data_IF_341271799236
#
_entry.id   IF_341271799236
#
_cell.length_a   1.000
_cell.length_b   1.000
_cell.length_c   1.000
_cell.angle_alpha   90.00
_cell.angle_beta   90.00
_cell.angle_gamma   90.00
#
_symmetry.space_group_name_H-M   'P 1'
#
loop_
_entity.id
_entity.type
_entity.pdbx_description
1 polymer ?
#
# COMPACT_ATOMS: atom_id res chain seq x y z
N UNK A 1 22.67 -2.58 2.85
CA UNK A 1 21.47 -1.58 2.46
C UNK A 1 20.13 -2.05 1.61
N UNK A 2 19.37 -2.19 2.87
CA UNK A 2 18.23 -2.56 2.47
C UNK A 2 17.04 -1.80 1.33
N UNK A 3 17.16 -2.62 0.43
CA UNK A 3 16.32 -2.33 -0.91
C UNK A 3 14.78 -1.42 -0.08
N UNK A 4 14.21 -0.71 0.08
CA UNK A 4 12.59 -0.58 -0.09
C UNK A 4 11.71 -1.43 -1.05
N UNK A 5 11.49 -2.06 -0.10
CA UNK A 5 10.37 -2.75 -1.03
C UNK A 5 9.33 -1.96 -1.72
N UNK A 6 9.48 -1.87 -3.24
CA UNK A 6 8.59 -1.68 -4.24
C UNK A 6 7.00 -1.99 -4.53
N UNK A 7 5.90 -1.84 -4.15
CA UNK A 7 4.71 -2.41 -3.86
C UNK A 7 4.03 -2.00 -5.59
N UNK A 8 3.67 -2.99 -6.54
CA UNK A 8 3.11 -2.72 -7.83
C UNK A 8 1.73 -3.12 -7.25
N UNK A 9 0.92 -2.16 -8.03
CA UNK A 9 -0.59 -2.27 -8.28
C UNK A 9 -0.95 -4.15 -8.90
N UNK A 10 -0.21 -4.84 -9.13
CA UNK A 10 -0.58 -6.82 -9.56
C UNK A 10 0.06 -6.87 -7.69
N UNK A 11 0.74 -6.92 -7.08
CA UNK A 11 1.21 -7.27 -5.41
C UNK A 11 -0.13 -6.63 -4.70
N UNK A 12 -1.13 -5.89 -5.32
CA UNK A 12 -1.84 -5.02 -4.25
C UNK A 12 -3.48 -5.68 -4.36
N UNK A 13 -3.83 -6.39 -6.16
CA UNK A 13 -4.49 -7.04 -6.28
C UNK A 13 -4.17 -8.54 -5.86
N UNK A 14 -3.46 -8.46 -6.06
CA UNK A 14 -2.98 -10.13 -5.06
C UNK A 14 -3.24 -10.23 -4.03
N UNK A 15 -2.98 -9.14 -2.89
CA UNK A 15 -3.04 -8.81 -1.74
C UNK A 15 -4.39 -9.01 -1.60
N UNK A 16 -5.63 -8.03 -1.77
CA UNK A 16 -6.90 -8.13 -2.07
C UNK A 16 -7.33 -9.52 -2.68
N UNK A 17 -7.06 -10.06 -3.40
CA UNK A 17 -7.33 -11.71 -3.64
C UNK A 17 -7.13 -12.71 -2.16
N UNK A 18 -6.16 -12.65 -1.66
CA UNK A 18 -5.92 -13.19 -0.45
C UNK A 18 -6.83 -12.70 0.61
N UNK A 19 -7.26 -11.40 0.89
CA UNK A 19 -8.41 -11.18 2.08
C UNK A 19 -9.23 -11.75 1.90
N UNK A 20 -9.67 -11.96 0.52
CA UNK A 20 -10.78 -12.43 0.28
C UNK A 20 -11.13 -13.88 0.43
N UNK A 21 -9.88 -14.48 0.11
CA UNK A 21 -9.51 -16.09 0.16
C UNK A 21 -9.36 -16.46 1.77
N UNK A 22 -8.58 -15.50 2.35
CA UNK A 22 -8.97 -16.08 3.85
C UNK A 22 -10.96 -15.34 4.90
N UNK A 23 -11.02 -14.28 4.14
CA UNK A 23 -12.62 -14.49 4.98
C UNK A 23 -13.44 -15.24 4.53
N UNK A 24 -13.36 -16.11 3.56
CA UNK A 24 -14.53 -16.93 3.07
C UNK A 24 -13.66 -18.19 4.19
N UNK A 25 -12.49 -18.55 3.94
CA UNK A 25 -11.90 -19.53 4.77
C UNK A 25 -12.72 -19.39 6.06
N UNK A 26 -12.48 -18.44 6.79
CA UNK A 26 -12.71 -17.98 8.32
C UNK A 26 -14.58 -18.31 8.28
N UNK A 27 -15.41 -18.22 7.27
CA UNK A 27 -16.82 -18.66 7.39
C UNK A 27 -16.69 -20.04 7.30
N UNK A 28 -15.89 -20.63 6.47
CA UNK A 28 -16.15 -21.60 6.37
C UNK A 28 -15.97 -22.78 7.86
N UNK A 29 -14.63 -22.29 8.69
CA UNK A 29 -14.40 -23.03 9.73
C UNK A 29 -15.39 -22.58 10.50
N UNK A 30 -15.67 -21.06 10.80
CA UNK A 30 -17.11 -20.98 11.60
C UNK A 30 -18.33 -21.95 11.63
N UNK A 31 -18.18 -21.76 10.49
CA UNK A 31 -19.59 -22.66 9.91
C UNK A 31 -19.43 -24.68 10.01
N UNK A 32 -17.95 -24.62 9.93
CA UNK A 32 -17.40 -26.40 10.31
C UNK A 32 -17.87 -26.70 11.16
N UNK A 33 -17.59 -25.79 12.76
CA UNK A 33 -17.83 -26.12 14.33
C UNK A 33 -19.24 -26.20 14.39
N UNK A 34 -19.66 -25.42 14.19
CA UNK A 34 -21.03 -25.14 14.71
C UNK A 34 -22.23 -26.25 14.21
N UNK A 35 -21.47 -26.88 13.00
CA UNK A 35 -22.17 -28.23 12.17
C UNK A 35 -21.47 -29.48 12.76
N UNK A 36 -20.56 -29.55 13.48
CA UNK A 36 -20.27 -30.69 14.15
C UNK A 36 -19.00 -31.29 13.11
N UNK A 37 -18.73 -30.47 12.24
CA UNK A 37 -17.09 -31.32 11.39
C UNK A 37 -16.26 -31.41 11.43
N UNK A 38 -15.86 -30.50 12.48
CA UNK A 38 -14.42 -30.03 13.22
C UNK A 38 -14.71 -30.54 14.44
N UNK A 39 -13.74 -30.52 15.35
CA UNK A 39 -13.25 -30.43 16.82
C UNK A 39 -13.39 -29.20 17.06
N UNK A 40 -13.35 -28.72 18.43
CA UNK A 40 -12.68 -27.59 18.60
C UNK A 40 -11.52 -27.14 18.85
N UNK A 41 -10.60 -28.32 18.83
CA UNK A 41 -9.11 -28.15 18.95
C UNK A 41 -8.90 -27.72 17.54
N UNK A 42 -8.99 -28.66 16.54
CA UNK A 42 -9.09 -28.28 14.62
C UNK A 42 -9.67 -27.37 14.48
N UNK A 43 -11.12 -26.34 15.20
CA UNK A 43 -11.19 -24.67 15.27
C UNK A 43 -10.20 -23.98 15.56
N UNK A 44 -9.81 -24.36 17.17
CA UNK A 44 -8.40 -23.02 17.52
C UNK A 44 -7.14 -23.25 17.04
N UNK A 45 -7.11 -24.35 16.08
CA UNK A 45 -5.79 -24.29 14.75
C UNK A 45 -5.98 -23.77 13.77
N UNK A 46 -7.03 -23.95 13.32
CA UNK A 46 -7.08 -23.12 12.25
C UNK A 46 -7.88 -21.71 12.24
N UNK A 47 -8.54 -21.14 13.49
CA UNK A 47 -8.48 -19.75 13.90
C UNK A 47 -6.97 -19.12 13.98
N UNK A 48 -6.06 -20.04 14.64
CA UNK A 48 -4.93 -18.90 14.82
C UNK A 48 -3.91 -18.80 13.42
N UNK A 49 -3.82 -19.73 12.70
CA UNK A 49 -3.23 -19.93 11.59
C UNK A 49 -3.66 -18.40 10.73
N UNK A 50 -5.49 -18.21 10.86
CA UNK A 50 -5.70 -17.02 10.57
C UNK A 50 -5.52 -15.95 10.89
N UNK A 51 -5.67 -15.69 11.94
CA UNK A 51 -5.08 -15.18 13.12
C UNK A 51 -3.71 -14.04 12.69
N UNK A 52 -2.90 -15.25 12.66
CA UNK A 52 -1.45 -14.48 12.29
C UNK A 52 -1.39 -14.21 10.92
N UNK A 53 -1.65 -15.19 9.86
CA UNK A 53 -2.07 -14.39 8.38
C UNK A 53 -2.28 -12.99 8.49
N UNK A 54 -3.79 -12.75 8.95
CA UNK A 54 -4.50 -11.10 8.96
C UNK A 54 -3.08 -10.50 9.76
N UNK A 55 -2.40 -10.82 10.75
CA UNK A 55 -1.59 -9.71 11.24
C UNK A 55 -0.25 -9.74 10.51
N UNK A 56 0.29 -10.58 9.56
CA UNK A 56 1.20 -10.43 8.47
C UNK A 56 0.93 -9.50 7.06
N UNK A 57 -1.01 -9.67 6.78
CA UNK A 57 -1.24 -8.69 6.19
C UNK A 57 -0.93 -7.54 6.76
N UNK A 58 -1.62 -7.28 7.72
CA UNK A 58 -1.52 -6.06 8.33
C UNK A 58 -0.69 -5.52 8.32
N UNK A 59 1.00 -5.70 8.90
CA UNK A 59 2.30 -5.31 8.57
C UNK A 59 2.32 -4.89 7.15
N UNK A 60 2.07 -6.04 6.35
CA UNK A 60 2.16 -5.46 4.65
C UNK A 60 1.13 -4.25 3.72
N UNK A 61 -0.28 -3.99 5.04
CA UNK A 61 -0.71 -3.10 4.96
C UNK A 61 0.07 -1.65 5.04
N UNK A 62 0.86 -1.70 6.40
CA UNK A 62 1.24 -0.21 7.47
C UNK A 62 2.87 0.31 5.90
N UNK A 63 3.23 -1.40 5.21
CA UNK A 63 4.19 -0.53 4.64
C UNK A 63 3.64 -0.24 3.50
N UNK A 64 2.86 -0.68 2.81
CA UNK A 64 2.57 -0.09 2.02
C UNK A 64 1.56 1.43 1.75
N UNK A 65 1.16 1.72 2.99
CA UNK A 65 0.86 3.15 3.36
C UNK A 65 1.99 4.28 3.42
N UNK A 66 2.99 3.73 4.20
CA UNK A 66 4.14 4.36 4.29
C UNK A 66 4.87 4.94 3.31
N UNK A 67 4.66 3.69 2.15
CA UNK A 67 5.35 3.93 0.80
C UNK A 67 4.49 4.60 0.06
N UNK A 68 3.51 4.75 -0.16
CA UNK A 68 2.41 5.65 -0.74
C UNK A 68 2.68 7.27 -0.37
N UNK A 69 2.87 7.48 1.05
CA UNK A 69 3.17 8.33 2.08
C UNK A 69 4.29 9.01 1.16
N UNK A 70 5.48 8.58 1.45
CA UNK A 70 6.96 8.92 0.80
C UNK A 70 6.67 8.89 -0.71
N UNK A 71 6.46 8.53 -1.59
CA UNK A 71 5.90 8.80 -2.84
C UNK A 71 5.38 10.02 -3.05
N UNK A 72 3.98 10.55 -2.19
CA UNK A 72 3.64 11.30 -2.29
C UNK A 72 4.45 12.94 -1.87
N UNK A 73 5.18 12.66 -0.80
CA UNK A 73 6.08 13.48 -0.53
C UNK A 73 7.38 13.95 -1.68
N UNK A 74 7.73 12.65 -2.45
CA UNK A 74 8.53 13.32 -3.55
C UNK A 74 7.99 13.59 -4.36
N UNK A 75 6.77 13.34 -4.98
CA UNK A 75 5.97 14.03 -5.95
C UNK A 75 5.81 15.59 -5.71
N UNK A 76 5.54 15.83 -4.38
CA UNK A 76 5.42 17.18 -3.86
C UNK A 76 6.73 17.76 -4.19
N UNK A 77 7.55 17.44 -3.59
CA UNK A 77 8.79 18.07 -3.50
C UNK A 77 9.08 18.15 -5.32
N UNK A 78 8.87 17.34 -6.07
CA UNK A 78 9.39 17.66 -7.50
C UNK A 78 8.47 18.83 -8.28
N UNK A 79 7.01 18.71 -8.03
CA UNK A 79 6.23 20.19 -7.91
C UNK A 79 6.72 20.76 -7.66
N UNK A 80 7.06 21.80 -6.63
CA UNK A 80 7.65 22.81 -5.91
C UNK A 80 9.16 22.93 -6.79
N UNK A 81 9.75 22.14 -7.12
CA UNK A 81 11.20 22.32 -7.70
C UNK A 81 10.64 22.70 -8.97
N UNK A 82 9.89 22.27 -9.86
CA UNK A 82 9.24 22.62 -10.87
C UNK A 82 8.70 24.08 -10.88
N UNK A 83 7.90 24.17 -10.13
CA UNK A 83 7.39 25.60 -10.28
C UNK A 83 8.40 26.59 -9.90
N UNK A 84 9.45 26.07 -8.86
CA UNK A 84 10.40 27.10 -9.01
C UNK A 84 11.34 27.42 -10.12
N UNK A 85 11.70 26.33 -10.77
CA UNK A 85 12.53 26.40 -12.32
C UNK A 85 11.57 27.31 -12.89
N UNK A 86 9.95 27.25 -13.23
CA UNK A 86 9.60 27.77 -14.32
C UNK A 86 9.12 28.75 -13.81
N UNK A 87 9.29 29.21 -12.87
CA UNK A 87 9.27 31.28 -12.62
C UNK A 87 10.22 32.09 -12.50
N UNK A 88 11.71 30.69 -12.39
CA UNK A 88 13.08 31.71 -12.68
C UNK A 88 13.24 31.52 -13.93
N UNK A 89 12.53 30.60 -15.41
CA UNK A 89 12.32 30.83 -16.51
C UNK A 89 11.78 32.31 -17.19
N UNK A 90 10.55 31.84 -16.42
CA UNK A 90 9.55 33.14 -16.40
C UNK A 90 10.14 34.46 -15.98
N UNK A 91 11.27 34.72 -15.15
CA UNK A 91 11.91 36.20 -14.94
C UNK A 91 12.96 36.43 -16.04
N UNK A 92 13.51 35.27 -16.13
CA UNK A 92 14.46 35.82 -17.20
C UNK A 92 14.36 36.08 -18.40
N UNK A 93 13.29 35.41 -19.45
CA UNK A 93 12.37 35.65 -20.20
C UNK A 93 12.02 37.18 -19.96
N UNK A 94 11.32 37.69 -19.47
CA UNK A 94 10.87 39.40 -18.60
C UNK A 94 12.08 40.18 -18.70
N UNK A 95 13.11 39.88 -18.47
CA UNK A 95 14.45 40.49 -18.57
C UNK A 95 15.03 40.67 -19.65
N UNK A 96 15.13 39.21 -20.72
CA UNK A 96 15.64 39.39 -22.20
C UNK A 96 14.60 40.44 -23.36
N UNK A 97 13.68 40.58 -22.93
CA UNK A 97 12.02 40.77 -23.72
C UNK A 97 12.37 42.37 -23.15
N UNK A 98 12.62 42.73 -22.15
CA UNK A 98 13.07 44.31 -21.52
C UNK A 98 14.13 45.15 -22.12
N UNK A 99 15.35 43.73 -22.12
CA UNK A 99 16.69 44.17 -22.73
C UNK A 99 16.30 44.46 -24.30
N UNK A 100 15.58 44.14 -24.91
CA UNK A 100 15.03 44.21 -26.70
C UNK A 100 14.74 45.67 -27.29
N UNK A 101 14.57 46.43 -26.09
CA UNK A 101 13.62 47.72 -26.26
C UNK A 101 14.81 48.61 -27.40
#
# INVERSE_FOLDING_TARGET
MEKKREYTNEDMEALGREIEVLRLRARQVDQDIRNGVISHEQWVSAAQELMERKKEIMEILVDVDRYKMELRAEIEKEKKLRMAAEEKIAILEAKIKNNKS
#
